data_IF_153670172710
#
_entry.id   IF_153670172710
#
_cell.length_a   1.000
_cell.length_b   1.000
_cell.length_c   1.000
_cell.angle_alpha   90.00
_cell.angle_beta   90.00
_cell.angle_gamma   90.00
#
_symmetry.space_group_name_H-M   'P 1'
#
loop_
_entity.id
_entity.type
_entity.pdbx_description
1 polymer ?
#
# COMPACT_ATOMS: atom_id res chain seq x y z
N UNK A 1 7.65 29.82 -13.08
CA UNK A 1 7.89 28.85 -13.32
C UNK A 1 9.31 28.27 -12.87
N UNK A 2 9.20 27.42 -12.09
CA UNK A 2 10.42 26.94 -11.45
C UNK A 2 11.66 26.85 -12.13
N UNK A 3 12.38 27.63 -12.11
CA UNK A 3 14.04 27.29 -12.66
C UNK A 3 14.96 25.79 -12.26
N UNK A 4 15.14 25.11 -12.82
CA UNK A 4 16.09 23.66 -11.97
C UNK A 4 17.74 24.26 -12.93
N UNK A 5 18.66 23.75 -11.71
CA UNK A 5 19.88 23.86 -12.16
C UNK A 5 20.05 22.49 -13.33
N UNK A 6 20.54 21.91 -14.21
CA UNK A 6 21.49 20.36 -14.92
C UNK A 6 22.55 20.88 -14.56
N UNK A 7 23.04 19.42 -14.02
CA UNK A 7 24.48 18.95 -13.44
C UNK A 7 24.67 17.85 -14.51
N UNK A 8 26.01 17.96 -15.02
CA UNK A 8 26.54 16.99 -16.01
C UNK A 8 26.95 16.30 -14.98
N UNK A 9 27.65 14.41 -15.69
CA UNK A 9 28.13 13.09 -14.76
C UNK A 9 29.64 13.71 -14.22
N UNK A 10 30.17 15.10 -14.22
CA UNK A 10 31.19 15.39 -13.23
C UNK A 10 30.59 16.73 -12.52
N UNK A 11 29.64 16.71 -12.09
CA UNK A 11 28.79 17.70 -10.88
C UNK A 11 28.93 19.29 -11.34
N UNK A 12 29.44 19.19 -12.77
CA UNK A 12 29.58 20.89 -12.95
C UNK A 12 27.86 21.20 -13.73
N UNK A 13 27.86 22.58 -13.40
CA UNK A 13 26.20 23.34 -13.58
C UNK A 13 26.21 23.08 -15.06
N UNK A 14 25.94 22.63 -16.24
CA UNK A 14 25.89 23.22 -17.54
C UNK A 14 24.34 23.79 -17.87
N UNK A 15 23.57 23.86 -17.39
CA UNK A 15 22.54 24.94 -17.75
C UNK A 15 21.39 25.00 -16.88
N UNK A 16 19.95 25.42 -17.37
CA UNK A 16 18.68 25.80 -16.48
C UNK A 16 17.67 24.82 -17.63
N UNK A 17 16.85 24.53 -16.53
CA UNK A 17 15.69 24.32 -17.09
C UNK A 17 14.31 24.61 -16.81
N UNK A 18 13.36 24.96 -17.50
CA UNK A 18 12.52 25.48 -17.24
C UNK A 18 11.31 24.73 -16.99
N UNK A 19 10.87 24.45 -15.89
CA UNK A 19 9.41 23.59 -15.56
C UNK A 19 8.28 23.97 -15.63
N UNK A 20 7.29 23.40 -15.91
CA UNK A 20 5.90 23.43 -15.81
C UNK A 20 5.72 23.83 -14.86
N UNK A 21 4.68 25.26 -14.51
CA UNK A 21 4.19 26.13 -13.15
C UNK A 21 3.08 25.08 -12.67
N UNK A 22 2.12 24.64 -13.43
CA UNK A 22 0.99 23.62 -13.56
C UNK A 22 1.31 22.67 -12.74
N UNK A 23 2.31 21.88 -13.36
CA UNK A 23 2.40 20.39 -12.68
C UNK A 23 3.66 20.78 -11.14
N UNK A 24 4.67 21.15 -11.31
CA UNK A 24 5.87 21.81 -10.40
C UNK A 24 5.57 22.74 -9.59
N UNK A 25 4.20 23.49 -9.42
CA UNK A 25 3.89 24.62 -8.69
C UNK A 25 2.59 24.46 -7.84
N UNK A 26 2.01 23.33 -8.23
CA UNK A 26 0.98 23.13 -7.33
C UNK A 26 0.65 23.02 -6.12
N UNK A 27 -0.06 23.60 -5.02
CA UNK A 27 -0.38 23.23 -4.16
C UNK A 27 -0.24 21.97 -3.70
N UNK A 28 0.22 21.66 -2.23
CA UNK A 28 0.51 19.78 -2.30
C UNK A 28 -0.39 20.01 -0.74
N UNK A 29 -0.98 19.14 -1.41
CA UNK A 29 -2.39 18.61 -0.70
C UNK A 29 -1.75 17.45 0.51
N UNK A 30 -0.83 17.21 1.73
CA UNK A 30 -0.33 16.10 2.10
C UNK A 30 -1.64 15.14 2.37
N UNK A 31 -2.74 15.22 2.68
CA UNK A 31 -3.87 14.49 3.42
C UNK A 31 -4.32 13.57 1.62
N UNK A 32 -4.18 14.22 0.91
CA UNK A 32 -4.03 12.98 -0.74
C UNK A 32 -2.60 12.65 -0.87
N UNK A 33 -2.25 12.90 -0.90
CA UNK A 33 0.15 11.91 -0.91
C UNK A 33 -0.27 10.97 0.27
N UNK A 34 -0.58 11.43 1.40
CA UNK A 34 -0.67 10.81 2.50
C UNK A 34 -1.38 8.74 1.67
N UNK A 35 -2.86 9.53 1.23
CA UNK A 35 -4.01 8.57 1.05
C UNK A 35 -3.59 7.39 -0.24
N UNK A 36 -2.91 8.11 -1.30
CA UNK A 36 -2.42 7.46 -2.37
C UNK A 36 -1.40 6.39 -1.99
N UNK A 37 -0.25 7.04 -1.18
CA UNK A 37 0.94 6.08 -0.95
C UNK A 37 0.18 5.21 -0.19
N UNK A 38 -0.96 5.25 1.00
CA UNK A 38 -0.97 4.11 1.69
C UNK A 38 -1.98 2.91 0.39
N UNK A 39 -2.71 3.83 0.01
CA UNK A 39 -3.45 2.27 -1.33
C UNK A 39 -2.06 1.59 -2.27
N UNK A 40 -1.71 2.99 -3.12
CA UNK A 40 -0.43 2.14 -3.70
C UNK A 40 0.49 0.85 -2.79
N UNK A 41 0.73 1.12 -1.67
CA UNK A 41 1.01 0.07 -0.20
C UNK A 41 0.69 -0.73 -0.31
N UNK A 42 -0.43 -0.74 0.08
CA UNK A 42 -1.98 -1.61 0.28
C UNK A 42 -1.87 -2.73 -1.47
N UNK A 43 -1.72 -1.70 -2.34
CA UNK A 43 -1.86 -2.86 -3.72
C UNK A 43 -0.90 -3.68 -3.86
N UNK A 44 0.36 -3.52 -3.49
CA UNK A 44 1.66 -4.14 -3.60
C UNK A 44 1.37 -5.56 -2.51
N UNK A 45 0.57 -5.60 -1.46
CA UNK A 45 0.47 -6.59 -0.61
C UNK A 45 -0.29 -8.10 -1.47
N UNK A 46 0.87 -9.15 -1.40
CA UNK A 46 0.05 -10.42 -2.53
C UNK A 46 -1.01 -10.85 -1.56
N UNK A 47 -1.84 -11.10 -0.03
CA UNK A 47 -2.48 -11.51 0.17
C UNK A 47 -2.65 -13.43 0.46
N UNK A 48 -1.87 -13.69 0.49
CA UNK A 48 -1.56 -15.09 0.36
C UNK A 48 -1.97 -15.93 1.67
N UNK A 49 -2.40 -15.18 2.98
CA UNK A 49 -2.74 -15.73 4.36
C UNK A 49 -4.06 -16.49 4.08
N UNK A 50 -4.11 -17.38 4.62
CA UNK A 50 -4.87 -18.20 4.36
C UNK A 50 -5.14 -19.54 6.14
N UNK A 51 -6.21 -19.39 6.82
CA UNK A 51 -6.52 -20.25 8.10
C UNK A 51 -7.34 -21.51 7.93
N UNK A 52 -7.34 -22.62 8.03
CA UNK A 52 -9.15 -23.62 7.85
C UNK A 52 -9.83 -23.20 9.23
N UNK A 53 -10.87 -22.51 8.58
CA UNK A 53 -12.56 -22.57 9.83
C UNK A 53 -12.40 -23.80 10.23
N UNK A 54 -13.23 -23.73 11.21
CA UNK A 54 -13.67 -24.86 12.13
C UNK A 54 -14.70 -25.78 10.75
N UNK A 55 -15.19 -25.44 10.17
CA UNK A 55 -15.51 -26.13 9.06
C UNK A 55 -14.85 -26.86 7.58
N UNK A 56 -13.68 -26.38 7.66
CA UNK A 56 -12.84 -26.04 6.92
C UNK A 56 -12.19 -27.35 7.04
N UNK A 57 -11.86 -27.80 8.33
CA UNK A 57 -11.29 -29.02 9.12
C UNK A 57 -11.57 -30.59 8.51
N UNK A 58 -11.15 -30.96 8.49
CA UNK A 58 -11.73 -32.60 8.24
C UNK A 58 -11.87 -33.41 9.99
N UNK A 59 -12.97 -33.67 9.80
CA UNK A 59 -14.00 -34.91 11.15
C UNK A 59 -14.56 -33.59 12.02
N UNK A 60 -15.08 -33.96 12.95
CA UNK A 60 -16.43 -33.44 13.93
C UNK A 60 -17.62 -33.70 13.29
N UNK A 61 -18.61 -32.34 13.46
CA UNK A 61 -20.08 -32.48 12.94
C UNK A 61 -20.80 -32.89 13.88
N UNK A 62 -20.19 -34.08 14.35
CA UNK A 62 -21.42 -34.96 15.19
C UNK A 62 -21.12 -34.18 16.41
N UNK A 63 -21.97 -34.09 16.91
CA UNK A 63 -22.09 -33.82 18.84
C UNK A 63 -21.26 -35.06 19.41
N UNK A 64 -19.74 -34.99 20.54
CA UNK A 64 -19.57 -36.14 20.54
C UNK A 64 -20.45 -36.65 21.98
N UNK A 65 -21.09 -36.05 22.89
CA UNK A 65 -21.55 -36.33 23.61
C UNK A 65 -23.57 -35.77 23.45
N UNK A 66 -24.11 -36.33 24.34
CA UNK A 66 -25.46 -36.26 24.46
C UNK A 66 -25.96 -34.93 25.47
N UNK A 67 -26.99 -34.30 24.97
CA UNK A 67 -27.67 -32.98 25.63
C UNK A 67 -27.58 -33.11 27.20
N UNK A 68 -27.89 -34.06 27.90
CA UNK A 68 -27.83 -34.06 29.34
C UNK A 68 -27.44 -35.87 29.85
N UNK A 69 -27.26 -35.79 31.11
CA UNK A 69 -26.75 -37.01 31.37
C UNK A 69 -25.26 -37.70 31.34
N UNK A 70 -24.63 -36.74 31.05
CA UNK A 70 -23.08 -36.69 30.88
C UNK A 70 -22.11 -36.24 31.62
N UNK A 71 -22.80 -36.85 32.93
CA UNK A 71 -22.04 -36.38 33.99
C UNK A 71 -23.04 -34.87 34.54
#
# INVERSE_FOLDING_TARGET
>A
MPVVKVYDMTGAVTGEVNLSSELFGAEINATALHTVVKAYLANQRQGTQSTLTRAEVSGGGRKPWRQKGTG
#
